data_IF_148490092476
#
_entry.id   IF_148490092476
#
_cell.length_a   1.000
_cell.length_b   1.000
_cell.length_c   1.000
_cell.angle_alpha   90.00
_cell.angle_beta   90.00
_cell.angle_gamma   90.00
#
_symmetry.space_group_name_H-M   'P 1'
#
loop_
_entity.id
_entity.type
_entity.pdbx_description
1 polymer ?
#
# COMPACT_ATOMS: atom_id res chain seq x y z
N UNK A 1 21.82 9.51 -23.73
CA UNK A 1 20.36 9.01 -23.06
C UNK A 1 20.24 7.72 -22.87
N UNK A 2 21.26 6.41 -23.74
CA UNK A 2 21.03 5.73 -23.00
C UNK A 2 21.91 5.31 -22.26
N UNK A 3 22.86 5.62 -21.43
CA UNK A 3 23.48 6.10 -20.50
C UNK A 3 22.90 6.38 -19.00
N UNK A 4 22.25 7.52 -19.46
CA UNK A 4 21.52 8.06 -17.86
C UNK A 4 20.38 7.15 -17.84
N UNK A 5 19.61 6.41 -18.99
CA UNK A 5 18.61 5.14 -18.51
C UNK A 5 19.73 4.75 -18.08
N UNK A 6 20.68 3.62 -17.91
CA UNK A 6 20.78 2.50 -17.52
C UNK A 6 21.81 3.03 -16.01
N UNK A 7 22.13 4.15 -15.65
CA UNK A 7 22.31 4.47 -14.56
C UNK A 7 21.08 3.91 -14.05
N UNK A 8 19.86 4.86 -14.20
CA UNK A 8 19.13 4.89 -13.39
C UNK A 8 18.61 3.43 -13.05
N UNK A 9 18.53 2.40 -14.33
CA UNK A 9 18.11 1.32 -13.76
C UNK A 9 18.71 0.55 -12.86
N UNK A 10 20.21 0.88 -12.66
CA UNK A 10 20.88 0.40 -11.85
C UNK A 10 20.64 0.22 -10.14
N UNK A 11 20.17 1.70 -10.01
CA UNK A 11 19.49 2.72 -8.74
C UNK A 11 18.21 1.55 -8.08
N UNK A 12 18.49 0.39 -7.77
CA UNK A 12 17.47 -0.13 -7.15
C UNK A 12 16.53 0.68 -6.91
N UNK A 13 16.62 2.26 -6.01
CA UNK A 13 15.48 2.18 -4.95
C UNK A 13 14.73 3.34 -5.81
N UNK A 14 15.42 3.59 -6.62
CA UNK A 14 14.45 4.77 -7.58
C UNK A 14 13.95 4.12 -8.50
N UNK A 15 14.42 3.03 -9.60
CA UNK A 15 13.39 2.12 -10.03
C UNK A 15 12.22 1.98 -9.34
N UNK A 16 12.23 0.76 -8.21
CA UNK A 16 11.32 0.52 -7.04
C UNK A 16 9.95 1.01 -7.13
N UNK A 17 10.64 2.85 -6.23
CA UNK A 17 9.76 3.31 -5.95
C UNK A 17 8.99 4.15 -6.86
N UNK A 18 9.62 4.63 -8.14
CA UNK A 18 9.04 5.57 -9.15
C UNK A 18 8.38 4.99 -10.01
N UNK A 19 8.84 3.40 -10.46
CA UNK A 19 7.73 2.44 -11.08
C UNK A 19 6.84 2.05 -10.23
N UNK A 20 6.58 1.30 -9.22
CA UNK A 20 4.97 1.16 -8.43
C UNK A 20 4.55 2.30 -8.23
N UNK A 21 5.38 3.74 -8.07
CA UNK A 21 4.30 4.78 -7.89
C UNK A 21 3.59 4.72 -9.47
N UNK A 22 4.33 4.80 -10.21
CA UNK A 22 3.81 4.99 -11.91
C UNK A 22 2.41 4.08 -12.09
N UNK A 23 3.32 2.78 -11.45
CA UNK A 23 2.28 1.74 -12.01
C UNK A 23 0.58 2.20 -11.32
N UNK A 24 0.88 1.89 -9.93
CA UNK A 24 -0.36 2.67 -9.04
C UNK A 24 -1.28 3.77 -9.58
N UNK A 25 -0.65 5.02 -10.21
CA UNK A 25 -1.34 5.56 -10.86
C UNK A 25 -2.51 5.06 -12.16
N UNK A 26 -1.43 4.78 -13.22
CA UNK A 26 -2.30 3.73 -14.07
C UNK A 26 -3.58 3.40 -13.70
N UNK A 27 -2.97 2.62 -12.76
CA UNK A 27 -4.27 1.48 -12.15
C UNK A 27 -5.55 2.36 -11.63
N UNK A 28 -5.17 3.07 -11.15
CA UNK A 28 -6.34 4.15 -10.41
C UNK A 28 -7.09 4.55 -11.49
N UNK A 29 -6.17 5.77 -12.15
CA UNK A 29 -7.05 6.13 -13.09
C UNK A 29 -7.71 5.54 -14.55
N UNK A 30 -7.38 3.98 -14.52
CA UNK A 30 -8.08 3.30 -15.55
C UNK A 30 -8.41 2.07 -14.82
N UNK A 31 -9.08 1.49 -14.09
CA UNK A 31 -9.58 1.15 -12.62
C UNK A 31 -10.72 1.39 -11.93
N UNK A 32 -11.68 0.68 -11.45
CA UNK A 32 -12.46 1.51 -10.55
C UNK A 32 -12.65 0.98 -9.25
N UNK A 33 -10.69 1.54 -8.73
CA UNK A 33 -10.21 1.53 -7.63
C UNK A 33 -10.64 2.55 -6.80
N UNK A 34 -11.42 2.49 -5.56
CA UNK A 34 -12.17 3.44 -4.78
C UNK A 34 -10.97 3.73 -3.69
N UNK A 35 -10.33 2.98 -3.12
CA UNK A 35 -9.52 3.27 -1.58
C UNK A 35 -8.19 2.47 -2.05
N UNK A 36 -7.24 2.98 -1.70
CA UNK A 36 -5.25 2.55 -1.68
C UNK A 36 -4.84 2.04 -0.45
N UNK A 37 -5.02 1.05 -0.21
CA UNK A 37 -4.13 0.52 0.94
C UNK A 37 -2.61 0.11 1.12
N UNK A 38 -1.98 1.07 1.65
CA UNK A 38 -0.61 1.05 2.07
C UNK A 38 -0.27 0.60 3.33
N UNK A 39 0.84 -0.58 3.62
CA UNK A 39 1.50 -1.08 4.57
C UNK A 39 2.75 -1.08 4.64
N UNK A 40 2.92 0.16 5.66
CA UNK A 40 4.51 0.30 5.83
C UNK A 40 4.44 0.66 7.64
N UNK A 41 5.67 0.72 8.04
CA UNK A 41 6.21 0.76 8.94
C UNK A 41 6.12 2.26 9.26
N UNK A 42 7.24 2.79 8.20
CA UNK A 42 7.61 4.14 8.45
C UNK A 42 6.75 4.90 7.90
N UNK A 43 5.77 4.65 7.07
CA UNK A 43 5.43 6.10 6.07
C UNK A 43 6.10 6.49 4.92
N UNK A 44 7.36 5.55 4.59
CA UNK A 44 7.81 6.36 3.51
C UNK A 44 6.84 6.30 2.60
N UNK A 45 6.13 5.20 1.67
CA UNK A 45 5.15 4.76 0.63
C UNK A 45 4.03 5.17 0.86
N UNK A 46 3.86 5.67 2.07
CA UNK A 46 2.42 6.48 1.88
C UNK A 46 2.33 8.07 1.82
N UNK A 47 3.73 8.47 1.80
CA UNK A 47 4.34 10.09 1.90
C UNK A 47 4.43 10.13 0.16
N UNK A 48 4.99 9.29 -0.28
CA UNK A 48 4.97 9.17 -2.01
C UNK A 48 3.92 8.85 -2.49
N UNK A 49 2.86 7.71 -2.28
CA UNK A 49 1.84 7.63 -2.68
C UNK A 49 0.75 9.06 -2.70
N UNK A 50 0.89 9.64 -1.36
CA UNK A 50 -0.10 11.02 -1.20
C UNK A 50 0.65 11.83 -1.71
N UNK A 51 1.49 12.45 -1.95
CA UNK A 51 2.12 13.23 -3.00
C UNK A 51 2.03 13.23 -4.27
N UNK A 52 1.54 11.69 -4.87
CA UNK A 52 1.42 11.97 -6.12
C UNK A 52 -0.50 11.92 -6.78
N UNK A 53 -0.84 11.03 -5.30
CA UNK A 53 -2.47 10.89 -6.26
C UNK A 53 -3.37 11.28 -4.47
N UNK A 54 -3.56 12.47 -4.43
CA UNK A 54 -4.20 12.56 -3.08
C UNK A 54 -5.90 12.78 -3.66
N UNK A 55 -6.19 11.77 -4.67
CA UNK A 55 -7.61 12.08 -5.27
C UNK A 55 -8.70 10.64 -4.52
N UNK A 56 -7.83 9.61 -4.35
CA UNK A 56 -8.26 8.79 -3.96
C UNK A 56 -8.43 8.49 -2.38
N UNK A 57 -8.87 7.88 -1.38
CA UNK A 57 -8.27 7.58 0.42
C UNK A 57 -7.12 7.03 0.17
N UNK A 58 -6.33 7.20 0.94
CA UNK A 58 -5.10 6.17 1.29
C UNK A 58 -5.42 5.76 2.55
N UNK A 59 -5.26 4.77 3.07
CA UNK A 59 -5.51 3.75 4.24
C UNK A 59 -3.71 3.73 4.20
N UNK A 60 -3.21 4.21 5.76
CA UNK A 60 -2.04 3.59 5.66
C UNK A 60 -1.43 2.79 7.23
N UNK A 61 -0.88 1.69 6.71
CA UNK A 61 -1.09 0.90 8.00
C UNK A 61 -0.32 0.49 8.88
N UNK A 62 0.70 0.88 9.64
CA UNK A 62 1.71 0.44 10.60
C UNK A 62 1.46 -0.53 11.83
N UNK A 63 2.31 -0.84 12.04
CA UNK A 63 2.42 -1.89 13.06
C UNK A 63 3.09 -1.49 14.37
N UNK A 64 3.12 0.05 14.10
CA UNK A 64 3.98 0.98 15.44
C UNK A 64 2.90 2.04 15.33
N UNK A 65 2.60 2.24 16.57
CA UNK A 65 1.28 3.36 16.97
C UNK A 65 1.28 4.85 16.87
N UNK A 66 2.59 4.60 17.16
CA UNK A 66 3.29 6.22 16.76
C UNK A 66 3.22 6.43 15.47
N UNK A 67 3.73 5.92 14.36
CA UNK A 67 4.07 6.33 13.34
C UNK A 67 2.64 5.87 12.61
N UNK A 68 1.77 4.95 12.98
CA UNK A 68 0.53 5.59 12.47
C UNK A 68 -0.45 6.78 12.94
N UNK A 69 -0.33 7.09 13.89
CA UNK A 69 -0.83 8.20 14.21
C UNK A 69 -0.17 9.71 13.19
N UNK A 70 0.76 9.35 12.89
CA UNK A 70 1.42 10.68 11.95
C UNK A 70 1.21 10.95 10.59
N UNK A 71 0.48 9.41 10.17
CA UNK A 71 0.30 9.21 8.84
C UNK A 71 -0.53 10.40 8.24
N UNK A 72 -1.83 10.67 9.57
CA UNK A 72 -2.35 11.57 9.42
C UNK A 72 -1.86 12.81 8.99
N UNK A 73 -1.10 13.29 8.81
CA UNK A 73 -0.51 14.66 8.15
C UNK A 73 -0.81 14.36 6.57
N UNK A 74 -0.38 13.26 5.86
CA UNK A 74 -0.30 13.04 4.94
C UNK A 74 -1.81 13.75 4.06
N UNK A 75 -2.20 14.31 2.80
CA UNK A 75 -2.95 14.37 2.00
C UNK A 75 -3.95 13.18 1.97
N UNK A 76 -5.04 13.23 2.65
CA UNK A 76 -6.08 12.26 1.53
C UNK A 76 -5.26 11.02 2.22
N UNK A 77 -4.71 10.72 3.30
CA UNK A 77 -4.22 9.32 4.14
C UNK A 77 -4.86 9.53 5.68
N UNK A 78 -5.51 8.34 6.05
CA UNK A 78 -6.38 8.50 7.05
C UNK A 78 -4.51 6.83 7.64
N UNK A 79 -4.06 7.09 8.81
CA UNK A 79 -3.16 6.42 9.71
C UNK A 79 -3.49 5.46 10.50
N UNK A 80 -3.71 4.21 10.56
CA UNK A 80 -4.50 2.97 10.88
C UNK A 80 -2.97 1.97 11.42
N UNK A 81 -3.69 1.96 12.78
CA UNK A 81 -2.55 1.14 14.03
C UNK A 81 -3.13 -0.42 13.43
N UNK A 82 -2.30 -1.04 13.51
CA UNK A 82 -2.63 -3.07 13.51
C UNK A 82 -1.48 -3.32 14.36
N UNK A 83 -2.35 -3.87 15.66
CA UNK A 83 -1.89 -3.81 16.63
C UNK A 83 -0.57 -5.34 16.75
N UNK A 84 -0.43 -6.35 15.75
CA UNK A 84 0.57 -7.18 15.51
C UNK A 84 1.56 -6.82 14.81
N UNK A 85 2.56 -7.18 15.43
CA UNK A 85 3.93 -7.39 14.78
C UNK A 85 3.84 -7.47 13.11
N UNK A 86 4.47 -6.66 12.10
CA UNK A 86 4.64 -7.75 11.25
C UNK A 86 5.66 -8.80 10.85
N UNK A 87 5.30 -9.69 10.06
CA UNK A 87 6.12 -10.74 10.42
C UNK A 87 7.67 -10.65 9.64
N UNK A 88 8.28 -10.82 10.10
CA UNK A 88 10.08 -11.10 9.39
C UNK A 88 10.47 -11.67 8.08
N UNK A 89 9.80 -12.78 8.01
CA UNK A 89 10.02 -13.87 7.43
C UNK A 89 8.71 -14.49 6.21
N UNK A 90 7.39 -13.75 6.81
CA UNK A 90 6.41 -14.11 5.84
C UNK A 90 5.72 -12.73 5.44
N UNK A 91 4.81 -12.67 3.70
CA UNK A 91 3.75 -12.00 4.13
C UNK A 91 2.63 -12.39 4.38
N UNK A 92 2.02 -13.11 5.04
CA UNK A 92 1.08 -13.35 5.88
C UNK A 92 0.00 -12.23 5.99
N UNK A 93 0.50 -11.41 7.00
CA UNK A 93 -0.08 -10.46 7.50
C UNK A 93 -0.91 -9.37 6.47
N UNK A 94 -0.47 -9.75 5.44
CA UNK A 94 -1.37 -8.59 3.89
C UNK A 94 -2.71 -8.73 4.34
N UNK A 95 -2.99 -10.70 4.26
CA UNK A 95 -4.38 -11.09 3.89
C UNK A 95 -4.89 -10.38 5.64
N UNK A 96 -4.23 -10.52 6.56
CA UNK A 96 -5.04 -10.08 8.04
C UNK A 96 -5.28 -9.21 8.17
N UNK A 97 -4.54 -8.06 7.48
CA UNK A 97 -4.50 -6.76 7.08
C UNK A 97 -5.62 -6.09 6.69
N UNK A 98 -6.13 -6.84 5.55
CA UNK A 98 -7.41 -6.48 4.23
C UNK A 98 -8.35 -6.83 5.40
N UNK A 99 -8.70 -8.26 5.93
CA UNK A 99 -9.56 -8.58 6.66
C UNK A 99 -10.20 -7.91 8.16
N UNK A 100 -9.07 -7.17 8.38
CA UNK A 100 -9.11 -6.20 9.48
C UNK A 100 -9.72 -4.99 9.18
N UNK A 101 -9.41 -4.56 7.89
CA UNK A 101 -10.03 -3.44 7.72
C UNK A 101 -11.32 -3.62 7.67
N UNK A 102 -11.50 -4.46 6.97
CA UNK A 102 -13.03 -4.70 6.54
C UNK A 102 -13.80 -5.04 8.08
N UNK A 103 -13.46 -5.68 8.55
CA UNK A 103 -14.37 -6.01 10.38
C UNK A 103 -14.28 -5.03 10.84
N UNK A 104 -13.36 -4.10 10.96
CA UNK A 104 -13.81 -2.35 11.30
C UNK A 104 -13.91 -1.35 10.71
N UNK A 105 -14.70 -1.58 9.10
CA UNK A 105 -15.43 -0.73 8.19
C UNK A 105 -14.51 0.00 7.98
N UNK A 106 -13.25 -0.21 7.66
CA UNK A 106 -12.23 1.55 6.70
C UNK A 106 -12.63 0.83 5.07
N UNK A 107 -12.94 -0.58 4.96
CA UNK A 107 -13.60 -0.95 3.43
C UNK A 107 -14.47 -1.86 3.71
N UNK A 108 -15.40 -1.21 2.57
CA UNK A 108 -16.50 -1.87 2.55
C UNK A 108 -16.92 -2.93 0.97
N UNK A 109 -17.91 -3.72 1.43
CA UNK A 109 -18.32 -4.86 -0.05
C UNK A 109 -17.95 -4.26 -1.34
N UNK A 110 -18.39 -2.77 -1.58
CA UNK A 110 -18.47 -2.11 -2.90
C UNK A 110 -17.06 -1.40 -2.95
N UNK A 111 -16.41 -1.62 -2.50
CA UNK A 111 -14.52 -1.17 -2.59
C UNK A 111 -13.94 -2.09 -3.27
N UNK A 112 -13.35 -1.31 -3.92
CA UNK A 112 -12.45 -2.21 -5.06
C UNK A 112 -10.70 -1.36 -4.63
N UNK A 113 -10.08 -1.97 -4.25
CA UNK A 113 -8.92 -1.53 -3.92
C UNK A 113 -7.58 -1.97 -4.30
N UNK A 114 -6.09 -1.36 -4.45
CA UNK A 114 -4.85 -1.74 -4.43
C UNK A 114 -4.52 -1.67 -2.86
N UNK A 115 -3.66 -2.77 -2.90
CA UNK A 115 -2.65 -3.44 -1.62
C UNK A 115 -0.77 -2.92 -1.88
N UNK A 116 -0.45 -2.16 -1.46
CA UNK A 116 0.85 -2.19 -1.50
C UNK A 116 1.67 -1.98 -0.59
N UNK A 117 2.75 -2.13 -0.64
CA UNK A 117 3.42 -1.53 0.50
C UNK A 117 5.06 -2.59 0.42
N UNK A 118 5.53 -2.77 1.61
CA UNK A 118 7.19 -3.52 1.61
C UNK A 118 6.55 -4.59 2.67
N UNK A 119 6.90 -5.57 1.84
CA UNK A 119 6.47 -6.92 2.39
C UNK A 119 7.75 -8.38 2.28
N UNK A 120 7.93 -9.55 2.92
CA UNK A 120 8.83 -10.50 3.16
C UNK A 120 8.83 -10.88 1.29
N UNK A 121 10.10 -11.37 0.74
CA UNK A 121 11.09 -10.79 1.21
C UNK A 121 11.61 -9.11 0.98
N UNK A 122 12.43 -8.72 2.05
CA UNK A 122 12.96 -7.23 2.07
C UNK A 122 14.23 -7.09 1.08
N UNK A 123 13.75 -6.47 -0.22
CA UNK A 123 14.31 -5.89 -0.73
C UNK A 123 15.45 -4.73 -0.32
N UNK A 124 16.43 -4.07 -0.81
CA UNK A 124 16.62 -2.78 -0.96
C UNK A 124 15.50 -1.65 -0.95
N UNK A 125 14.75 -1.92 -1.69
CA UNK A 125 13.39 -1.10 -2.02
C UNK A 125 12.39 -0.83 -1.19
N UNK A 126 11.51 0.00 -1.02
CA UNK A 126 10.65 0.59 -0.66
C UNK A 126 9.10 0.01 -0.39
N UNK A 127 9.15 -0.18 -1.35
CA UNK A 127 7.46 -0.93 -2.31
C UNK A 127 8.20 -2.00 -3.42
N UNK A 128 7.50 -3.18 -3.02
CA UNK A 128 8.12 -4.58 -3.21
C UNK A 128 6.68 -5.38 -4.00
N UNK A 129 5.07 -4.85 -3.59
CA UNK A 129 4.06 -5.62 -4.10
C UNK A 129 3.14 -4.86 -4.38
N UNK A 130 2.34 -5.04 -5.24
CA UNK A 130 1.07 -4.26 -5.65
C UNK A 130 -0.04 -5.35 -5.47
N UNK A 131 -1.39 -5.47 -5.20
CA UNK A 131 -2.33 -6.74 -5.19
C UNK A 131 -3.65 -5.38 -5.42
N UNK A 132 -4.02 -5.97 -6.42
CA UNK A 132 -6.14 -5.80 -6.73
C UNK A 132 -6.65 -6.45 -6.01
N UNK A 133 -7.78 -6.39 -5.26
CA UNK A 133 -9.02 -6.74 -4.91
C UNK A 133 -10.28 -6.06 -4.97
N UNK A 134 -11.18 -6.88 -5.48
CA UNK A 134 -12.88 -6.30 -5.40
C UNK A 134 -13.18 -6.99 -3.94
N UNK A 135 -13.26 -6.17 -3.08
CA UNK A 135 -13.57 -6.53 -1.70
C UNK A 135 -14.89 -7.22 -1.61
N UNK A 136 -15.67 -7.57 -2.31
CA UNK A 136 -17.32 -8.29 -2.50
C UNK A 136 -16.78 -9.65 -2.48
N UNK A 137 -15.09 -10.07 -3.61
CA UNK A 137 -14.92 -11.47 -3.29
C UNK A 137 -14.03 -11.64 -2.88
N UNK A 138 -13.47 -11.10 -2.16
CA UNK A 138 -12.98 -11.62 -0.71
C UNK A 138 -13.90 -11.89 0.42
N UNK A 139 -14.97 -11.14 0.55
CA UNK A 139 -16.14 -11.28 1.63
C UNK A 139 -16.61 -12.68 1.25
N UNK A 140 -17.05 -13.19 -0.04
CA UNK A 140 -17.48 -14.37 -0.54
C UNK A 140 -16.54 -15.71 -0.40
N UNK A 141 -15.29 -15.02 -1.01
CA UNK A 141 -14.65 -16.79 -1.06
C UNK A 141 -14.18 -16.65 0.34
N UNK A 142 -13.48 -15.60 1.37
CA UNK A 142 -13.72 -16.15 2.72
C UNK A 142 -14.29 -15.99 3.71
N UNK A 143 -15.83 -15.57 3.87
CA UNK A 143 -17.27 -15.31 4.62
C UNK A 143 -16.76 -14.60 5.77
N UNK A 144 -16.02 -13.70 5.00
CA UNK A 144 -15.94 -12.32 6.21
C UNK A 144 -16.75 -11.92 6.90
#
# INVERSE_FOLDING_TARGET
AENYISKKILNKNFISDNIFNDYIGKIVENSPVTKIVVITRSGYAAKVISSKMPEKPILAISDDKFSSKSFNLFPGTKGIYYKEKFPKNTSDHVFKIISFLYKNKYIIKNDNIIVTGLIYPYPGCRMNFIQYHKVLELVKNFKW
#
